data_IF_634015979791
#
_entry.id   IF_634015979791
#
_cell.length_a   1.000
_cell.length_b   1.000
_cell.length_c   1.000
_cell.angle_alpha   90.00
_cell.angle_beta   90.00
_cell.angle_gamma   90.00
#
_symmetry.space_group_name_H-M   'P 1'
#
loop_
_entity.id
_entity.type
_entity.pdbx_description
1 polymer ?
#
# COMPACT_ATOMS: atom_id res chain seq x y z
N UNK A 1 13.44 -13.38 -11.71
CA UNK A 1 14.30 -12.62 -12.34
C UNK A 1 15.87 -12.61 -11.34
N UNK A 2 17.02 -12.14 -11.74
CA UNK A 2 18.09 -12.62 -10.94
C UNK A 2 17.96 -12.35 -9.83
N UNK A 3 18.84 -13.07 -8.94
CA UNK A 3 18.20 -12.73 -7.36
C UNK A 3 19.19 -11.55 -6.77
N UNK A 4 19.90 -10.45 -7.64
CA UNK A 4 20.37 -9.16 -7.50
C UNK A 4 19.62 -8.19 -7.77
N UNK A 5 18.62 -8.74 -9.02
CA UNK A 5 17.64 -7.64 -9.17
C UNK A 5 15.97 -7.88 -7.98
N UNK A 6 16.24 -8.72 -7.56
CA UNK A 6 15.00 -8.89 -6.86
C UNK A 6 15.26 -8.78 -5.47
N UNK A 7 16.60 -8.26 -4.73
CA UNK A 7 16.74 -7.32 -4.06
C UNK A 7 16.99 -5.58 -3.89
N UNK A 8 17.43 -5.65 -5.17
CA UNK A 8 17.49 -4.19 -5.78
C UNK A 8 16.31 -3.65 -5.79
N UNK A 9 15.26 -4.65 -6.29
CA UNK A 9 13.09 -3.87 -6.23
C UNK A 9 13.02 -4.06 -4.87
N UNK A 10 13.41 -5.00 -3.86
CA UNK A 10 12.69 -5.46 -2.69
C UNK A 10 13.30 -3.77 -1.90
N UNK A 11 15.00 -3.20 -2.30
CA UNK A 11 15.54 -1.78 -1.07
C UNK A 11 14.21 -1.06 -1.81
N UNK A 12 14.14 -0.66 -2.90
CA UNK A 12 13.52 0.54 -3.33
C UNK A 12 12.11 0.10 -3.22
N UNK A 13 11.68 -1.02 -3.25
CA UNK A 13 10.19 -1.04 -2.40
C UNK A 13 10.11 -0.42 -1.70
N UNK A 14 11.15 -0.85 -0.31
CA UNK A 14 11.33 -0.32 1.26
C UNK A 14 11.07 0.71 1.46
N UNK A 15 12.17 1.45 0.65
CA UNK A 15 12.40 2.65 0.62
C UNK A 15 11.18 3.73 0.19
N UNK A 16 10.49 3.56 -1.03
CA UNK A 16 8.86 3.54 -1.20
C UNK A 16 7.84 3.97 -0.27
N UNK A 17 7.53 2.47 0.41
CA UNK A 17 7.19 2.19 1.34
C UNK A 17 7.41 3.07 2.63
N UNK A 18 8.47 2.99 3.54
CA UNK A 18 8.70 4.25 4.31
C UNK A 18 8.55 5.34 3.58
N UNK A 19 9.28 6.07 2.87
CA UNK A 19 8.84 7.77 2.24
C UNK A 19 7.03 7.87 2.18
N UNK A 20 6.33 6.66 1.40
CA UNK A 20 4.86 6.36 1.21
C UNK A 20 4.48 6.61 2.51
N UNK A 21 4.75 6.05 3.58
CA UNK A 21 4.42 6.62 4.70
C UNK A 21 4.34 7.95 5.60
N UNK A 22 5.06 8.47 5.27
CA UNK A 22 5.10 9.92 5.32
C UNK A 22 4.28 10.91 4.50
N UNK A 23 4.04 10.77 3.21
CA UNK A 23 3.88 11.11 2.53
C UNK A 23 2.08 11.59 2.25
N UNK A 24 1.33 11.98 2.42
CA UNK A 24 -0.14 12.44 2.31
C UNK A 24 -0.47 12.14 0.73
N UNK A 25 -1.63 11.87 0.06
CA UNK A 25 -1.74 11.70 -1.52
C UNK A 25 -2.96 12.92 -1.52
N UNK A 26 -2.78 13.44 -2.22
CA UNK A 26 -4.05 14.91 -2.84
C UNK A 26 -4.07 14.46 -4.67
N UNK A 27 -5.48 15.22 -4.30
CA UNK A 27 -5.98 15.32 -5.48
C UNK A 27 -6.16 16.56 -6.07
N UNK A 28 -5.67 16.71 -7.65
CA UNK A 28 -5.56 18.32 -8.12
C UNK A 28 -7.25 18.50 -8.26
N UNK A 29 -7.82 19.53 -7.87
CA UNK A 29 -8.94 19.75 -8.11
C UNK A 29 -9.48 20.70 -9.51
N UNK A 30 -8.25 21.63 -9.76
CA UNK A 30 -8.43 22.55 -10.92
C UNK A 30 -7.72 21.58 -12.23
N UNK A 31 -8.27 21.66 -13.09
CA UNK A 31 -7.29 20.79 -14.32
C UNK A 31 -6.26 22.04 -14.90
N UNK A 32 -5.25 21.47 -15.84
CA UNK A 32 -3.99 22.08 -16.02
C UNK A 32 -3.81 23.81 -16.87
N UNK A 33 -5.07 23.70 -17.81
CA UNK A 33 -4.93 25.15 -18.03
C UNK A 33 -5.91 26.33 -17.22
N UNK A 34 -6.21 26.29 -16.06
CA UNK A 34 -6.17 26.91 -14.99
C UNK A 34 -5.10 27.65 -13.89
N UNK A 35 -4.30 26.25 -14.42
CA UNK A 35 -2.48 26.29 -13.33
C UNK A 35 -2.10 27.87 -13.13
N UNK A 36 -2.25 28.41 -14.48
CA UNK A 36 -1.67 29.34 -14.88
C UNK A 36 -2.18 30.92 -14.07
N UNK A 37 -3.16 30.66 -14.18
CA UNK A 37 -4.12 31.87 -13.68
C UNK A 37 -4.37 31.85 -11.74
N UNK A 38 -4.51 30.25 -11.36
CA UNK A 38 -5.32 30.08 -10.07
C UNK A 38 -4.26 29.00 -9.36
N UNK A 39 -2.99 28.58 -9.50
CA UNK A 39 -2.07 28.01 -9.34
C UNK A 39 -2.94 26.87 -9.11
N UNK A 40 -1.81 25.45 -8.47
CA UNK A 40 -2.51 24.50 -8.41
C UNK A 40 -3.31 24.14 -7.46
N UNK A 41 -4.62 24.15 -7.37
CA UNK A 41 -5.24 23.66 -5.95
C UNK A 41 -5.42 22.21 -5.96
N UNK A 42 -4.83 21.93 -4.45
CA UNK A 42 -4.97 20.08 -3.88
C UNK A 42 -5.84 20.02 -2.81
N UNK A 43 -6.60 18.85 -2.84
CA UNK A 43 -7.75 18.33 -1.98
C UNK A 43 -6.94 17.06 -0.94
N UNK A 44 -6.70 17.14 -0.34
CA UNK A 44 -6.29 15.98 0.83
C UNK A 44 -7.15 14.91 0.61
N UNK A 45 -6.84 13.23 0.24
CA UNK A 45 -7.39 12.36 0.06
C UNK A 45 -7.31 12.11 2.06
N UNK A 46 -7.13 12.03 2.60
CA UNK A 46 -6.67 11.33 3.73
C UNK A 46 -6.23 9.88 3.85
N UNK A 47 -5.48 9.54 3.09
CA UNK A 47 -4.83 9.13 2.83
C UNK A 47 -3.44 9.12 2.55
N UNK A 48 -2.18 8.04 3.10
CA UNK A 48 -1.05 8.34 2.73
C UNK A 48 -1.07 7.28 1.53
N UNK A 49 0.30 7.42 0.61
CA UNK A 49 0.89 6.60 -0.82
C UNK A 49 1.85 5.25 -0.43
N UNK A 50 1.17 5.35 1.16
CA UNK A 50 2.46 4.31 1.68
C UNK A 50 2.16 2.34 0.80
N UNK A 51 0.23 2.62 0.85
CA UNK A 51 0.05 1.56 -0.30
C UNK A 51 0.35 1.61 -1.60
N UNK A 52 0.08 2.56 -2.03
CA UNK A 52 0.34 2.78 -3.46
C UNK A 52 2.33 2.18 -3.72
N UNK A 53 3.02 2.62 -3.07
CA UNK A 53 4.68 2.46 -2.83
C UNK A 53 4.42 0.64 -3.21
N UNK A 54 3.67 0.47 -2.20
CA UNK A 54 3.75 -1.35 -1.85
C UNK A 54 3.19 -1.89 -2.67
N UNK A 55 1.69 -1.86 -3.79
CA UNK A 55 1.46 -2.04 -5.26
C UNK A 55 2.53 -1.68 -5.66
N UNK A 56 2.92 -0.63 -6.38
CA UNK A 56 3.94 -0.42 -7.15
C UNK A 56 4.88 -0.91 -7.40
N UNK A 57 5.63 -1.16 -6.02
CA UNK A 57 7.15 -2.04 -6.10
C UNK A 57 6.73 -3.47 -6.44
N UNK A 58 5.96 -3.93 -6.12
CA UNK A 58 4.99 -5.13 -6.80
C UNK A 58 5.00 -5.43 -8.19
N UNK A 59 4.26 -4.38 -8.33
CA UNK A 59 4.19 -4.14 -9.78
C UNK A 59 5.40 -4.45 -10.65
N UNK A 60 6.21 -3.76 -10.41
CA UNK A 60 7.79 -3.43 -11.50
C UNK A 60 8.69 -4.67 -10.72
N UNK A 61 8.58 -4.81 -9.65
CA UNK A 61 9.85 -5.69 -9.14
C UNK A 61 9.18 -7.38 -9.08
N UNK A 62 8.13 -7.70 -9.08
CA UNK A 62 7.10 -9.21 -8.63
C UNK A 62 6.79 -9.62 -7.62
N UNK A 63 6.25 -10.66 -7.30
CA UNK A 63 6.31 -11.12 -6.34
C UNK A 63 6.88 -11.32 -5.44
N UNK A 64 8.20 -11.77 -5.38
CA UNK A 64 9.24 -12.16 -4.38
C UNK A 64 10.10 -10.88 -3.91
N UNK A 65 10.39 -9.56 -5.03
CA UNK A 65 10.97 -8.58 -4.63
C UNK A 65 9.87 -7.95 -3.67
N UNK A 66 8.69 -7.80 -4.26
CA UNK A 66 7.63 -6.87 -3.57
C UNK A 66 7.14 -7.65 -2.01
N UNK A 67 6.72 -8.31 -1.93
CA UNK A 67 6.92 -9.70 -0.59
C UNK A 67 8.64 -9.75 0.31
N UNK A 68 9.04 -9.13 -0.33
CA UNK A 68 10.52 -9.35 0.74
C UNK A 68 11.10 -7.78 0.98
N UNK A 69 10.46 -6.79 0.03
CA UNK A 69 10.18 -5.20 0.73
C UNK A 69 9.47 -5.39 1.77
N UNK A 70 8.18 -5.61 1.67
CA UNK A 70 6.91 -5.23 3.06
C UNK A 70 7.63 -6.47 4.23
N UNK A 71 8.35 -7.26 3.66
CA UNK A 71 8.59 -8.47 5.11
C UNK A 71 9.80 -7.30 5.91
N UNK A 72 10.51 -6.67 4.59
CA UNK A 72 11.83 -5.81 5.39
C UNK A 72 11.37 -4.57 5.86
N UNK A 73 10.15 -3.94 5.56
CA UNK A 73 9.31 -3.48 6.24
C UNK A 73 8.53 -3.42 7.78
N UNK A 74 8.01 -4.42 7.61
CA UNK A 74 7.48 -4.91 9.02
C UNK A 74 8.70 -5.24 10.08
N UNK A 75 9.83 -5.92 9.79
CA UNK A 75 10.93 -6.19 10.36
C UNK A 75 11.59 -5.52 11.03
N UNK A 76 11.43 -4.02 10.52
CA UNK A 76 12.65 -2.71 10.26
C UNK A 76 11.68 -1.51 11.24
N UNK A 77 10.22 -1.65 10.90
CA UNK A 77 9.56 -0.87 11.61
C UNK A 77 8.79 -1.46 12.88
N UNK A 78 8.80 -2.50 13.50
CA UNK A 78 8.70 -3.51 14.99
C UNK A 78 10.35 -3.34 15.64
N UNK A 79 10.70 -2.52 15.13
CA UNK A 79 12.59 -2.11 15.89
C UNK A 79 13.00 -0.90 15.76
N UNK A 80 12.15 0.15 14.79
CA UNK A 80 12.55 1.37 14.28
C UNK A 80 11.28 2.43 14.32
N UNK A 81 10.92 3.54 14.67
CA UNK A 81 9.77 4.13 14.27
C UNK A 81 9.64 4.70 13.02
N UNK A 82 9.31 3.93 12.06
CA UNK A 82 8.83 4.10 10.62
C UNK A 82 7.60 3.50 9.97
N UNK A 83 6.55 3.34 10.89
CA UNK A 83 5.30 3.30 10.80
C UNK A 83 4.74 4.94 10.96
N UNK A 84 3.19 4.65 11.02
CA UNK A 84 2.33 5.90 11.00
C UNK A 84 2.57 6.72 12.35
N UNK A 85 2.56 5.22 13.66
CA UNK A 85 2.24 5.70 14.89
C UNK A 85 3.67 5.80 16.17
N UNK A 86 4.74 5.68 15.21
CA UNK A 86 6.15 5.88 16.19
C UNK A 86 6.75 3.96 16.28
N UNK A 87 6.04 2.96 15.37
CA UNK A 87 6.81 2.14 15.08
C UNK A 87 6.89 0.78 16.43
N UNK A 88 7.30 0.12 16.87
CA UNK A 88 7.91 -0.68 17.88
C UNK A 88 7.49 -2.04 18.06
N UNK A 89 7.86 -2.89 19.11
CA UNK A 89 7.22 -4.36 19.47
C UNK A 89 5.59 -3.93 19.49
N UNK A 90 5.17 -2.83 20.60
CA UNK A 90 3.98 -2.67 20.58
C UNK A 90 2.89 -1.90 19.50
N UNK A 91 3.56 -2.15 18.72
CA UNK A 91 2.81 -1.61 17.40
C UNK A 91 1.61 -3.20 16.81
N UNK A 92 2.10 -4.04 17.21
CA UNK A 92 1.17 -5.58 17.05
C UNK A 92 -0.17 -5.35 17.75
N UNK A 93 0.21 -4.39 18.66
CA UNK A 93 -1.00 -4.06 19.95
C UNK A 93 -2.25 -3.25 18.60
N UNK A 94 -1.86 -2.43 17.43
CA UNK A 94 -2.48 -1.85 16.94
C UNK A 94 -3.45 -2.24 15.91
N UNK A 95 -4.71 -1.80 15.36
CA UNK A 95 -5.85 -2.22 14.72
C UNK A 95 -5.02 -2.23 13.48
N UNK A 96 -4.32 -1.28 13.14
CA UNK A 96 -3.75 -1.00 11.52
C UNK A 96 -2.62 -1.67 11.70
N UNK A 97 -1.85 -2.64 12.21
CA UNK A 97 -0.86 -3.08 12.05
C UNK A 97 -1.32 -4.68 11.49
N UNK A 98 -2.81 -5.16 11.36
CA UNK A 98 -3.25 -6.46 10.32
C UNK A 98 -2.99 -5.90 8.67
N UNK A 99 -3.10 -4.73 8.86
CA UNK A 99 -2.84 -4.07 7.03
C UNK A 99 -1.98 -3.74 6.75
N UNK A 100 -0.62 -3.86 7.77
CA UNK A 100 0.98 -3.91 7.56
C UNK A 100 0.97 -5.10 7.06
N UNK A 101 0.70 -6.62 7.90
CA UNK A 101 1.01 -8.00 7.90
C UNK A 101 0.33 -7.86 6.74
N UNK A 102 -0.87 -7.66 5.87
CA UNK A 102 -1.66 -7.65 4.85
C UNK A 102 -1.05 -7.49 3.41
N UNK A 103 0.33 -5.78 3.73
CA UNK A 103 1.02 -5.93 2.57
C UNK A 103 2.41 -6.80 2.41
N UNK A 104 2.48 -7.90 3.02
CA UNK A 104 3.18 -8.64 2.56
C UNK A 104 2.75 -9.83 1.62
N UNK A 105 1.24 -10.44 2.50
CA UNK A 105 0.41 -10.83 0.82
C UNK A 105 -0.32 -10.26 -0.15
N UNK A 106 -0.62 -9.00 0.23
CA UNK A 106 -1.06 -8.13 -1.10
C UNK A 106 0.40 -8.32 -2.14
N UNK A 107 1.17 -7.66 -2.03
CA UNK A 107 2.48 -7.30 -2.68
C UNK A 107 2.70 -8.65 -3.06
N UNK A 108 2.46 -9.65 -2.67
CA UNK A 108 3.33 -11.21 -3.68
C UNK A 108 1.84 -11.27 -4.48
N UNK A 109 -0.10 -11.72 -4.22
CA UNK A 109 -0.35 -11.40 -4.98
C UNK A 109 -0.38 -10.70 -6.50
N UNK A 110 -0.18 -9.29 -5.67
CA UNK A 110 -0.10 -8.33 -7.04
C UNK A 110 1.08 -8.00 -8.03
N UNK A 111 2.20 -8.56 -7.55
CA UNK A 111 3.52 -9.12 -8.02
C UNK A 111 3.14 -9.94 -9.06
N UNK A 112 2.76 -11.37 -8.28
CA UNK A 112 2.21 -12.34 -9.11
C UNK A 112 1.45 -12.66 -10.47
N UNK A 113 0.06 -11.67 -9.92
CA UNK A 113 -0.94 -11.12 -11.28
C UNK A 113 0.03 -10.19 -11.98
N UNK A 114 0.59 -9.52 -12.04
CA UNK A 114 1.61 -8.32 -12.95
C UNK A 114 2.29 -8.76 -13.75
N UNK A 115 2.90 -9.91 -13.56
CA UNK A 115 4.29 -10.95 -14.05
C UNK A 115 3.63 -11.95 -15.27
N UNK A 116 2.21 -12.16 -14.83
CA UNK A 116 1.48 -13.04 -15.11
C UNK A 116 1.35 -12.94 -16.52
N UNK A 117 1.22 -11.64 -17.58
CA UNK A 117 1.12 -11.74 -18.62
C UNK A 117 1.23 -10.07 -19.10
N UNK A 118 1.49 -10.00 -20.37
CA UNK A 118 2.22 -8.72 -20.61
C UNK A 118 1.39 -7.52 -20.03
N UNK A 119 2.20 -6.33 -19.86
CA UNK A 119 2.03 -5.32 -19.23
C UNK A 119 0.80 -4.57 -19.93
N UNK A 120 -0.68 -4.36 -19.56
CA UNK A 120 -1.81 -3.47 -20.14
C UNK A 120 -2.11 -2.75 -18.67
N UNK A 121 -2.50 -1.68 -19.10
CA UNK A 121 -2.99 -0.93 -18.12
C UNK A 121 -4.31 -1.50 -17.06
N UNK A 122 -4.99 -2.74 -17.62
CA UNK A 122 -6.10 -3.08 -17.44
C UNK A 122 -5.33 -4.24 -16.40
N UNK A 123 -4.58 -5.09 -16.79
CA UNK A 123 -4.12 -6.12 -16.27
C UNK A 123 -3.21 -5.65 -14.60
N UNK A 124 -2.69 -4.55 -14.77
CA UNK A 124 -1.96 -3.88 -13.79
C UNK A 124 -3.21 -3.33 -12.79
N UNK A 125 -4.23 -2.47 -13.23
CA UNK A 125 -4.49 -2.04 -12.59
C UNK A 125 -6.00 -3.26 -12.14
N UNK A 126 -6.21 -4.38 -12.36
CA UNK A 126 -6.68 -5.80 -11.86
C UNK A 126 -5.96 -6.12 -10.70
N UNK A 127 -4.47 -6.45 -11.31
CA UNK A 127 -3.30 -6.77 -9.97
C UNK A 127 -3.51 -6.05 -8.67
N UNK A 128 -3.23 -5.09 -9.15
CA UNK A 128 -3.32 -3.86 -7.69
C UNK A 128 -4.94 -3.86 -7.22
N UNK A 129 -5.91 -3.96 -7.77
CA UNK A 129 -6.86 -4.67 -6.81
C UNK A 129 -6.90 -5.78 -6.27
N UNK A 130 -6.62 -6.39 -6.75
CA UNK A 130 -6.67 -8.32 -6.16
C UNK A 130 -5.35 -8.06 -4.98
N UNK A 131 -4.53 -7.31 -5.26
CA UNK A 131 -3.29 -6.61 -4.15
C UNK A 131 -3.99 -5.61 -2.97
N UNK A 132 -5.03 -4.91 -3.77
CA UNK A 132 -5.07 -3.84 -2.13
C UNK A 132 -6.49 -5.00 -1.50
N UNK A 133 -7.32 -5.60 -2.54
CA UNK A 133 -8.29 -6.67 -1.91
C UNK A 133 -7.58 -7.75 -0.97
N UNK A 134 -6.50 -8.03 -0.74
CA UNK A 134 -5.74 -9.07 -0.30
C UNK A 134 -5.19 -8.49 1.73
N UNK A 135 -4.80 -7.19 1.22
CA UNK A 135 -4.34 -6.27 2.07
C UNK A 135 -5.39 -6.39 3.10
N UNK A 136 -6.72 -5.77 2.21
CA UNK A 136 -7.60 -5.54 3.16
C UNK A 136 -8.50 -6.65 3.98
N UNK A 137 -8.64 -7.49 3.53
CA UNK A 137 -8.74 -9.10 3.95
C UNK A 137 -8.16 -9.72 4.99
N UNK A 138 -7.06 -9.55 4.80
CA UNK A 138 -5.54 -9.59 6.09
C UNK A 138 -6.03 -8.08 7.09
N UNK A 139 -6.37 -6.90 7.10
CA UNK A 139 -5.94 -6.17 7.83
C UNK A 139 -7.55 -6.55 8.56
N UNK A 140 -9.10 -6.92 8.35
CA UNK A 140 -10.11 -7.08 8.67
C UNK A 140 -9.83 -8.52 9.33
N UNK A 141 -9.53 -9.83 8.79
CA UNK A 141 -9.20 -10.82 9.33
C UNK A 141 -8.43 -10.31 10.83
N UNK A 142 -7.63 -9.42 11.17
CA UNK A 142 -6.83 -8.68 11.88
C UNK A 142 -7.67 -8.43 13.57
N UNK A 143 -8.46 -7.43 12.63
CA UNK A 143 -9.45 -7.04 13.85
C UNK A 143 -10.88 -8.43 14.46
N UNK A 144 -11.21 -8.66 13.48
CA UNK A 144 -11.66 -10.10 13.98
C UNK A 144 -10.73 -10.72 14.95
N UNK A 145 -9.73 -11.35 14.90
CA UNK A 145 -9.20 -12.12 15.96
C UNK A 145 -9.04 -11.19 16.96
N UNK A 146 -8.48 -9.44 16.93
CA UNK A 146 -8.03 -9.03 18.45
C UNK A 146 -9.42 -8.64 18.59
N UNK A 147 -10.70 -8.61 18.13
CA UNK A 147 -11.87 -8.35 18.70
C UNK A 147 -12.67 -9.61 19.62
N UNK A 148 -12.36 -11.13 19.01
CA UNK A 148 -12.59 -12.05 19.43
C UNK A 148 -11.65 -12.62 20.69
N UNK A 149 -10.37 -11.94 21.08
CA UNK A 149 -9.99 -12.13 21.86
C UNK A 149 -9.75 -11.06 23.12
N UNK A 150 -10.57 -10.47 23.37
CA UNK A 150 -11.12 -9.51 24.23
C UNK A 150 -9.50 -8.95 24.43
N UNK A 151 -8.47 -8.25 23.52
CA UNK A 151 -7.19 -7.43 23.94
C UNK A 151 -7.68 -6.02 24.17
N UNK A 152 -8.26 -5.74 25.50
CA UNK A 152 -8.94 -4.95 26.17
C UNK A 152 -8.21 -3.66 26.03
N UNK A 153 -7.07 -3.59 26.19
CA UNK A 153 -6.09 -2.41 26.23
C UNK A 153 -6.56 -0.76 25.22
N UNK A 154 -6.90 -1.28 24.27
CA UNK A 154 -7.65 -0.03 23.36
C UNK A 154 -9.20 -0.50 23.44
N UNK A 155 -9.84 -0.63 23.76
CA UNK A 155 -11.36 -1.45 23.95
C UNK A 155 -12.45 -0.40 24.15
N UNK A 156 -12.26 0.35 23.19
CA UNK A 156 -13.85 1.32 23.21
C UNK A 156 -14.05 0.88 21.53
N UNK A 157 -13.64 1.14 20.61
CA UNK A 157 -14.57 1.09 19.76
C UNK A 157 -14.84 -0.78 19.14
N UNK A 158 -16.23 -0.25 18.73
CA UNK A 158 -16.88 -2.23 18.29
C UNK A 158 -16.07 -2.16 16.19
N UNK A 159 -16.65 -3.74 16.59
CA UNK A 159 -16.29 -3.95 15.47
C UNK A 159 -16.51 -3.47 14.02
N UNK A 160 -17.40 -2.72 13.89
CA UNK A 160 -18.12 -2.45 12.77
C UNK A 160 -17.22 -0.99 12.48
N UNK A 161 -17.11 -0.23 13.76
CA UNK A 161 -16.84 1.21 13.52
C UNK A 161 -15.05 1.03 13.54
N UNK A 162 -14.32 -0.12 13.38
CA UNK A 162 -12.77 -0.21 13.30
C UNK A 162 -13.09 -0.75 11.93
N UNK A 163 -13.99 -1.48 11.14
CA UNK A 163 -13.99 -1.73 9.50
C UNK A 163 -14.17 -0.81 9.05
N UNK A 164 -15.13 0.16 9.22
CA UNK A 164 -15.69 1.37 9.15
C UNK A 164 -14.05 2.62 8.82
N UNK A 165 -13.68 2.97 9.83
CA UNK A 165 -12.36 3.60 9.87
C UNK A 165 -11.51 3.27 8.82
N UNK A 166 -11.25 2.24 8.96
CA UNK A 166 -9.72 1.44 8.28
C UNK A 166 -9.89 0.69 7.37
N UNK A 167 -11.06 0.32 6.83
CA UNK A 167 -11.54 -0.12 5.53
C UNK A 167 -12.58 0.66 4.25
N UNK A 168 -13.35 1.07 5.12
CA UNK A 168 -14.33 1.39 3.98
C UNK A 168 -14.15 3.05 3.54
N UNK A 169 -14.11 3.57 4.87
CA UNK A 169 -13.56 4.93 4.69
C UNK A 169 -12.43 5.45 3.74
N UNK A 170 -11.18 4.85 4.11
CA UNK A 170 -10.09 4.82 2.88
C UNK A 170 -10.35 4.53 1.51
N UNK A 171 -11.24 3.23 1.51
CA UNK A 171 -11.33 2.61 0.27
C UNK A 171 -11.28 3.81 -1.27
N UNK A 172 -12.44 4.59 -1.06
CA UNK A 172 -12.25 5.57 -2.34
C UNK A 172 -11.32 5.86 -2.75
N UNK A 173 -10.17 6.88 -1.56
CA UNK A 173 -9.11 7.40 -1.42
C UNK A 173 -8.07 6.62 -1.95
N UNK A 174 -8.13 5.22 -1.65
CA UNK A 174 -7.26 4.08 -2.28
C UNK A 174 -7.14 3.68 -3.61
N UNK A 175 -8.75 3.64 -4.33
CA UNK A 175 -9.17 3.40 -5.33
C UNK A 175 -8.16 4.58 -6.41
N UNK A 176 -8.38 6.08 -5.63
CA UNK A 176 -7.56 6.61 -6.68
C UNK A 176 -6.14 6.55 -6.50
N UNK A 177 -5.74 6.52 -5.97
CA UNK A 177 -4.07 5.65 -5.84
C UNK A 177 -3.63 4.74 -6.21
N UNK A 178 -4.45 3.36 -6.49
CA UNK A 178 -4.69 2.48 -7.24
C UNK A 178 -4.19 2.67 -8.50
N UNK A 179 -5.82 3.75 -9.54
CA UNK A 179 -5.52 4.37 -10.56
C UNK A 179 -4.06 4.83 -10.78
N UNK A 180 -3.10 5.82 -9.95
CA UNK A 180 -2.37 6.65 -10.32
C UNK A 180 -1.45 5.72 -10.18
N UNK A 181 -1.05 4.50 -9.33
CA UNK A 181 -0.08 3.60 -9.58
C UNK A 181 -0.26 2.80 -10.44
N UNK A 182 -0.98 2.30 -11.18
CA UNK A 182 -1.31 1.68 -12.30
C UNK A 182 -0.77 2.29 -13.59
N UNK A 183 -1.19 3.52 -14.17
CA UNK A 183 -0.45 4.55 -14.81
C UNK A 183 0.77 4.80 -14.57
N UNK A 184 1.54 4.59 -13.54
CA UNK A 184 2.83 5.03 -13.30
C UNK A 184 3.84 3.86 -13.43
N UNK A 185 2.74 2.47 -12.93
CA UNK A 185 3.47 1.00 -13.33
C UNK A 185 3.71 0.72 -14.87
N UNK A 186 2.40 0.90 -15.66
CA UNK A 186 2.50 0.84 -16.92
C UNK A 186 3.62 1.40 -17.79
N UNK A 187 3.56 2.59 -17.48
CA UNK A 187 4.47 3.97 -17.85
C UNK A 187 6.38 3.49 -17.92
N UNK A 188 6.39 3.23 -16.38
CA UNK A 188 7.71 2.30 -16.46
C UNK A 188 7.76 0.87 -16.85
N UNK A 189 6.79 0.34 -16.94
CA UNK A 189 7.43 -1.00 -17.52
C UNK A 189 7.83 -0.58 -19.08
N UNK A 190 6.98 0.33 -19.85
CA UNK A 190 7.51 0.40 -20.81
C UNK A 190 8.66 0.87 -21.16
N UNK A 191 9.22 2.02 -20.30
CA UNK A 191 10.28 2.31 -20.69
C UNK A 191 11.81 1.52 -19.70
N UNK A 192 11.44 -0.22 -18.91
CA UNK A 192 12.41 -0.53 -18.41
C UNK A 192 12.65 -1.73 -19.36
N UNK A 193 11.73 -1.80 -20.37
CA UNK A 193 11.38 -3.23 -21.03
C UNK A 193 11.48 -3.26 -22.59
N UNK A 194 12.09 -1.84 -22.77
CA UNK A 194 12.30 -1.40 -24.78
C UNK A 194 13.79 -1.67 -24.41
#
# INVERSE_FOLDING_TARGET
>A
MSAPNEILWAIIGLLLTIGGTFLEAFFVSNPPWDWSTQGVQTISLGVTYQIGAVLLAACLGGRNAGALSQIAYVVIGLNLPIFTQGGGIGYIKEPSFGYILGFIAGAWVCGFLAFRVQPRVETLAFSCLCGLLTIHAYGVGYLMIFHGINWSVLGAMPLMEAIMKYTISPLPSQLVVVCSVTVVAFALRQLMFY
#
